data_IF_416482023865
#
_entry.id   IF_416482023865
#
_cell.length_a   1.000
_cell.length_b   1.000
_cell.length_c   1.000
_cell.angle_alpha   90.00
_cell.angle_beta   90.00
_cell.angle_gamma   90.00
#
_symmetry.space_group_name_H-M   'P 1'
#
loop_
_entity.id
_entity.type
_entity.pdbx_description
1 polymer ?
#
# COMPACT_ATOMS: atom_id res chain seq x y z
N UNK A 1 -6.33 -7.51 5.00
CA UNK A 1 -5.36 -8.98 5.15
C UNK A 1 -4.52 -8.91 3.63
N UNK A 2 -5.00 -9.15 2.58
CA UNK A 2 -4.23 -8.87 1.73
C UNK A 2 -3.31 -8.01 0.77
N UNK A 3 -3.85 -6.53 1.25
CA UNK A 3 -2.72 -5.70 1.06
C UNK A 3 -1.83 -5.59 1.99
N UNK A 4 -1.23 -6.56 2.91
CA UNK A 4 -0.53 -6.47 3.88
C UNK A 4 0.31 -7.70 3.30
N UNK A 5 -0.12 -8.40 2.90
CA UNK A 5 0.79 -9.57 1.94
C UNK A 5 1.43 -9.03 1.03
N UNK A 6 1.00 -8.34 0.10
CA UNK A 6 1.40 -7.85 -0.74
C UNK A 6 2.56 -6.86 -0.78
N UNK A 7 2.69 -5.97 0.58
CA UNK A 7 3.35 -5.30 0.97
C UNK A 7 4.37 -5.50 1.41
N UNK A 8 4.23 -6.70 2.33
CA UNK A 8 5.43 -7.83 2.96
C UNK A 8 6.19 -8.42 1.99
N UNK A 9 5.98 -8.87 0.83
CA UNK A 9 6.35 -9.67 -0.49
C UNK A 9 7.36 -8.64 -1.28
N UNK A 10 6.83 -7.36 -0.71
CA UNK A 10 7.50 -6.25 -1.82
C UNK A 10 9.14 -5.57 -0.85
N UNK A 11 9.02 -5.77 0.10
CA UNK A 11 9.88 -6.12 1.34
C UNK A 11 10.95 -7.15 1.61
N UNK A 12 10.46 -8.39 1.53
CA UNK A 12 10.92 -9.67 1.45
C UNK A 12 10.23 -10.30 0.81
N UNK A 13 10.96 -10.60 -0.80
CA UNK A 13 10.36 -11.23 -1.54
C UNK A 13 10.47 -12.96 -1.18
N UNK A 14 9.33 -14.12 -1.14
CA UNK A 14 9.63 -14.87 -1.18
C UNK A 14 10.73 -15.85 -1.93
N UNK A 15 10.93 -15.39 -3.36
CA UNK A 15 12.14 -15.97 -4.24
C UNK A 15 13.14 -15.36 -3.66
N UNK A 16 13.38 -15.00 -2.89
CA UNK A 16 14.95 -14.63 -2.75
C UNK A 16 15.17 -14.91 -1.30
N UNK A 17 16.65 -15.32 -1.01
CA UNK A 17 16.74 -15.95 0.06
C UNK A 17 17.50 -14.78 0.96
N UNK A 18 17.44 -14.42 2.23
CA UNK A 18 17.79 -13.34 3.41
C UNK A 18 18.56 -14.65 4.09
N UNK A 19 19.10 -13.63 4.65
CA UNK A 19 20.32 -13.70 6.34
C UNK A 19 18.81 -13.68 7.35
N UNK A 20 18.87 -14.02 8.15
CA UNK A 20 17.66 -14.03 9.41
C UNK A 20 18.02 -12.92 9.83
N UNK A 21 19.00 -12.27 10.49
CA UNK A 21 18.65 -10.86 10.77
C UNK A 21 18.11 -10.02 9.33
N UNK A 22 18.61 -9.93 8.56
CA UNK A 22 18.00 -8.96 7.34
C UNK A 22 16.36 -9.65 6.93
N UNK A 23 15.66 -10.69 7.09
CA UNK A 23 14.38 -11.05 6.83
C UNK A 23 13.33 -10.38 8.02
N UNK A 24 14.14 -10.66 9.13
CA UNK A 24 13.44 -9.54 10.54
C UNK A 24 13.50 -8.29 10.53
N UNK A 25 14.58 -7.46 9.72
CA UNK A 25 14.79 -6.15 9.81
C UNK A 25 13.29 -5.68 8.06
N UNK A 26 13.53 -6.29 7.56
CA UNK A 26 12.46 -6.30 6.43
C UNK A 26 11.01 -6.21 6.97
N UNK A 27 10.98 -7.51 7.48
CA UNK A 27 9.31 -7.34 7.91
C UNK A 27 9.11 -6.47 9.07
N UNK A 28 10.20 -5.59 9.64
CA UNK A 28 9.78 -4.64 10.72
C UNK A 28 9.32 -3.36 9.62
N UNK A 29 10.33 -3.03 8.62
CA UNK A 29 10.30 -1.86 8.02
C UNK A 29 8.56 -1.94 7.48
N UNK A 30 7.91 -3.48 6.48
CA UNK A 30 6.71 -3.51 6.43
C UNK A 30 5.78 -2.81 7.30
N UNK A 31 5.52 -3.50 8.17
CA UNK A 31 5.09 -3.13 9.68
C UNK A 31 4.93 -1.58 9.70
N UNK A 32 6.12 -1.12 9.78
CA UNK A 32 6.26 0.45 10.23
C UNK A 32 5.45 1.15 9.12
N UNK A 33 5.79 0.71 7.61
CA UNK A 33 5.27 1.55 6.65
C UNK A 33 3.96 0.82 6.78
N UNK A 34 3.27 -0.33 6.71
CA UNK A 34 2.01 -0.64 7.03
C UNK A 34 1.22 0.65 7.81
N UNK A 35 1.67 0.36 9.39
CA UNK A 35 0.88 1.34 10.55
C UNK A 35 0.96 2.62 9.68
N UNK A 36 2.48 3.30 9.60
CA UNK A 36 1.80 4.72 8.94
C UNK A 36 1.12 4.92 7.81
N UNK A 37 0.82 3.98 6.95
CA UNK A 37 0.00 4.17 5.86
C UNK A 37 -1.44 3.81 5.42
N UNK A 38 -1.42 3.29 6.88
CA UNK A 38 -3.03 2.37 6.67
C UNK A 38 -4.56 3.47 6.92
N UNK A 39 -3.72 4.26 7.89
CA UNK A 39 -4.88 5.29 8.83
C UNK A 39 -4.91 6.60 7.58
N UNK A 40 -4.46 6.60 6.56
CA UNK A 40 -3.94 7.89 5.87
C UNK A 40 -5.26 8.70 5.37
N UNK A 41 -5.49 10.03 5.54
CA UNK A 41 -6.74 10.56 5.03
C UNK A 41 -7.31 10.47 3.68
N UNK A 42 -8.69 10.92 3.55
CA UNK A 42 -8.97 11.21 2.46
C UNK A 42 -7.94 12.21 1.75
N UNK A 43 -7.96 12.04 0.11
CA UNK A 43 -7.55 13.84 -0.57
C UNK A 43 -8.81 14.69 -0.35
N UNK A 44 -8.80 16.10 0.00
CA UNK A 44 -9.68 17.08 -0.31
C UNK A 44 -9.41 17.51 -0.78
N UNK A 45 -10.38 17.74 -1.29
CA UNK A 45 -10.12 18.93 -3.09
C UNK A 45 -10.08 20.52 -2.44
N UNK A 46 -9.42 21.27 -3.37
CA UNK A 46 -9.68 22.50 -3.06
C UNK A 46 -10.50 23.10 -2.42
N UNK A 47 -12.12 23.16 -3.05
CA UNK A 47 -13.38 22.80 -2.11
C UNK A 47 -13.65 22.46 -1.20
N UNK A 48 -12.72 21.89 -0.20
CA UNK A 48 -12.94 21.09 0.56
C UNK A 48 -13.92 19.82 0.50
N UNK A 49 -14.16 19.55 -0.51
CA UNK A 49 -14.64 17.63 -0.64
C UNK A 49 -13.81 16.78 -0.85
N UNK A 50 -14.57 15.92 -0.44
CA UNK A 50 -13.42 14.37 -0.28
C UNK A 50 -13.51 13.67 -1.61
N UNK A 51 -11.81 13.59 -2.05
CA UNK A 51 -12.12 12.85 -3.73
C UNK A 51 -12.52 11.48 -3.61
N UNK A 52 -13.28 11.15 -4.89
CA UNK A 52 -13.04 9.41 -4.94
C UNK A 52 -13.12 9.43 -6.51
N UNK A 53 -12.18 7.94 -6.86
CA UNK A 53 -12.08 7.15 -7.81
C UNK A 53 -13.41 5.93 -7.87
N UNK A 54 -13.50 5.66 -9.74
CA UNK A 54 -14.71 5.27 -9.89
C UNK A 54 -13.29 4.23 -10.25
N UNK A 55 -14.07 2.34 -9.78
CA UNK A 55 -12.89 1.67 -10.25
C UNK A 55 -14.13 0.30 -11.22
N UNK A 56 -13.49 0.13 -12.39
CA UNK A 56 -14.09 -1.35 -12.42
C UNK A 56 -13.73 -2.75 -11.97
N UNK A 57 -14.14 -3.18 -11.41
CA UNK A 57 -12.97 -4.44 -10.62
C UNK A 57 -13.49 -5.59 -11.83
N UNK A 58 -12.38 -6.69 -12.42
CA UNK A 58 -13.31 -7.39 -13.01
C UNK A 58 -14.37 -8.45 -12.34
N UNK A 59 -14.35 -8.78 -11.73
CA UNK A 59 -15.27 -9.77 -10.99
C UNK A 59 -16.95 -9.14 -10.71
N UNK A 60 -16.82 -7.95 -10.94
CA UNK A 60 -18.24 -7.34 -11.16
C UNK A 60 -18.32 -6.99 -12.40
N UNK A 61 -18.32 -7.29 -13.80
CA UNK A 61 -18.86 -7.71 -15.03
C UNK A 61 -18.92 -6.34 -15.22
N UNK A 62 -18.87 -5.28 -15.33
CA UNK A 62 -18.97 -3.75 -15.49
C UNK A 62 -19.53 -3.44 -14.64
N UNK A 63 -19.99 -3.43 -13.04
CA UNK A 63 -20.10 -2.51 -12.27
C UNK A 63 -19.19 -1.87 -11.53
N UNK A 64 -19.12 -0.61 -11.19
CA UNK A 64 -18.23 0.36 -10.60
C UNK A 64 -18.37 0.11 -9.20
N UNK A 65 -17.35 0.69 -8.76
CA UNK A 65 -17.23 0.43 -7.18
C UNK A 65 -16.55 2.44 -6.85
N UNK A 66 -16.94 2.59 -5.85
CA UNK A 66 -16.48 4.28 -5.56
C UNK A 66 -15.38 3.73 -4.21
N UNK A 67 -14.23 4.57 -4.82
CA UNK A 67 -13.39 4.16 -3.62
C UNK A 67 -12.86 5.95 -3.32
N UNK A 68 -12.31 5.71 -2.19
CA UNK A 68 -11.74 7.08 -1.63
C UNK A 68 -10.47 7.46 -2.03
N UNK A 69 -10.48 8.22 -2.65
CA UNK A 69 -8.76 8.16 -2.97
C UNK A 69 -7.90 9.14 -1.68
N UNK A 70 -7.15 8.43 -1.21
CA UNK A 70 -6.57 8.56 0.11
C UNK A 70 -5.23 9.67 -0.25
N UNK A 71 -4.66 10.53 0.36
CA UNK A 71 -3.56 11.67 0.91
C UNK A 71 -2.11 10.84 0.23
N UNK A 72 -1.58 11.10 -0.34
CA UNK A 72 0.04 10.49 -0.96
C UNK A 72 0.43 9.74 0.47
N UNK A 73 1.35 8.92 0.22
CA UNK A 73 1.85 8.36 1.31
C UNK A 73 3.69 9.19 1.42
N UNK A 74 3.52 8.95 3.05
CA UNK A 74 4.80 10.07 3.67
C UNK A 74 6.03 9.68 3.09
N UNK A 75 6.10 8.01 2.99
CA UNK A 75 7.28 7.83 1.98
C UNK A 75 7.23 6.91 0.98
N UNK A 76 7.60 7.37 -0.64
CA UNK A 76 7.06 6.44 -1.43
C UNK A 76 7.89 5.70 -1.66
N UNK A 77 7.74 4.49 -2.12
CA UNK A 77 8.77 3.27 -2.66
C UNK A 77 10.35 3.67 -2.37
N UNK A 78 10.92 2.97 -1.07
CA UNK A 78 12.32 2.89 -1.11
C UNK A 78 12.64 2.08 -2.59
N UNK A 79 13.87 2.75 -3.22
CA UNK A 79 14.47 1.97 -4.53
C UNK A 79 14.97 1.21 -4.06
N UNK A 80 14.31 -0.65 -4.27
CA UNK A 80 14.94 -1.94 -3.68
C UNK A 80 15.81 -1.94 -5.26
N UNK A 81 17.39 -1.20 -4.71
CA UNK A 81 18.73 -0.92 -5.22
C UNK A 81 19.29 -2.90 -5.01
N UNK A 82 19.23 -3.30 -5.92
CA UNK A 82 20.00 -4.36 -6.07
C UNK A 82 21.86 -4.13 -6.00
#
# INVERSE_FOLDING_TARGET
LEAFHSLLNQFAPKMTAFHFQAMNGRVLLAVMHFNENSNRQSKISRDGKEQYSIHYPKYRKGDPIVRRIKTAPTHSKLPFVL
#
